data_IF_492464806407
#
_entry.id   IF_492464806407
#
_cell.length_a   1.000
_cell.length_b   1.000
_cell.length_c   1.000
_cell.angle_alpha   90.00
_cell.angle_beta   90.00
_cell.angle_gamma   90.00
#
_symmetry.space_group_name_H-M   'P 1'
#
loop_
_entity.id
_entity.type
_entity.pdbx_description
1 polymer ?
#
# COMPACT_ATOMS: atom_id res chain seq x y z
N UNK A 1 -46.21 -11.15 4.68
CA UNK A 1 -45.48 -11.75 4.81
C UNK A 1 -45.39 -13.23 5.13
N UNK A 2 -44.98 -13.69 3.84
CA UNK A 2 -45.25 -15.25 3.54
C UNK A 2 -44.59 -16.19 4.49
N UNK A 3 -45.47 -17.65 4.99
CA UNK A 3 -44.72 -18.51 5.47
C UNK A 3 -44.17 -19.17 4.62
N UNK A 4 -43.56 -18.83 3.92
CA UNK A 4 -42.69 -19.58 2.78
C UNK A 4 -41.05 -19.26 2.64
N UNK A 5 -41.17 -17.46 2.99
CA UNK A 5 -39.98 -16.82 3.92
C UNK A 5 -39.57 -16.88 4.94
N UNK A 6 -40.38 -17.25 6.08
CA UNK A 6 -39.65 -17.97 7.37
C UNK A 6 -39.26 -18.98 7.06
N UNK A 7 -39.81 -20.46 6.91
CA UNK A 7 -39.42 -20.81 6.50
C UNK A 7 -37.61 -20.91 5.70
N UNK A 8 -37.43 -20.53 4.90
CA UNK A 8 -36.01 -20.73 4.64
C UNK A 8 -35.49 -19.53 5.36
N UNK A 9 -35.48 -18.81 6.55
CA UNK A 9 -34.53 -18.15 7.05
C UNK A 9 -34.35 -19.23 8.52
N UNK A 10 -35.33 -20.04 8.60
CA UNK A 10 -35.20 -20.88 9.86
C UNK A 10 -34.70 -22.17 9.28
N UNK A 11 -34.32 -22.94 8.13
CA UNK A 11 -33.35 -23.25 6.92
C UNK A 11 -32.65 -23.06 7.36
N UNK A 12 -31.94 -21.65 7.01
CA UNK A 12 -30.51 -20.85 6.90
C UNK A 12 -29.61 -21.24 8.05
N UNK A 13 -31.06 -21.11 9.12
CA UNK A 13 -30.47 -20.63 10.88
C UNK A 13 -29.98 -22.33 10.76
N UNK A 14 -30.15 -23.41 10.75
CA UNK A 14 -29.74 -24.70 11.25
C UNK A 14 -28.75 -25.22 10.52
N UNK A 15 -27.93 -24.93 9.40
CA UNK A 15 -26.63 -25.39 8.48
C UNK A 15 -25.84 -24.93 9.67
N UNK A 16 -25.76 -24.05 10.20
CA UNK A 16 -24.34 -22.92 11.14
C UNK A 16 -24.04 -23.84 12.26
N UNK A 17 -24.83 -25.07 12.77
CA UNK A 17 -24.52 -25.77 13.87
C UNK A 17 -23.95 -26.68 13.61
N UNK A 18 -22.68 -27.17 13.56
CA UNK A 18 -21.76 -28.53 13.57
C UNK A 18 -20.71 -29.03 12.52
N UNK A 19 -19.68 -27.79 12.81
CA UNK A 19 -18.49 -28.12 11.91
C UNK A 19 -17.47 -27.74 13.17
N UNK A 20 -17.89 -28.68 14.06
CA UNK A 20 -16.52 -29.16 15.26
C UNK A 20 -15.30 -29.48 14.52
N UNK A 21 -14.73 -28.83 14.22
CA UNK A 21 -13.48 -29.52 13.93
C UNK A 21 -13.01 -30.42 15.17
N UNK A 22 -12.79 -31.67 14.65
CA UNK A 22 -11.82 -32.78 15.53
C UNK A 22 -10.63 -32.40 15.54
N UNK A 23 -9.97 -31.38 16.46
CA UNK A 23 -8.76 -31.32 17.38
C UNK A 23 -8.11 -32.69 17.73
N UNK A 24 -7.46 -33.08 16.72
CA UNK A 24 -6.58 -34.30 17.05
C UNK A 24 -6.09 -34.28 18.59
N UNK A 25 -6.23 -35.09 19.36
CA UNK A 25 -6.54 -35.16 21.17
C UNK A 25 -5.05 -35.26 21.12
N UNK A 26 -4.34 -34.06 21.17
CA UNK A 26 -2.55 -33.94 21.70
C UNK A 26 -1.97 -34.80 22.65
N UNK A 27 -1.71 -35.68 22.94
CA UNK A 27 -1.31 -36.78 23.79
C UNK A 27 0.16 -35.91 24.81
N UNK A 28 -0.19 -34.88 25.59
CA UNK A 28 0.65 -34.74 26.23
C UNK A 28 1.38 -35.37 27.13
N UNK A 29 1.39 -36.73 27.40
CA UNK A 29 2.03 -37.29 28.67
C UNK A 29 3.01 -37.85 27.75
N UNK A 30 3.78 -38.04 27.15
CA UNK A 30 5.03 -38.31 26.04
C UNK A 30 5.79 -37.04 26.26
N UNK A 31 5.61 -35.82 26.78
CA UNK A 31 6.48 -34.48 26.25
C UNK A 31 7.11 -34.49 27.19
N UNK A 32 8.13 -34.06 27.30
CA UNK A 32 9.38 -34.04 28.37
C UNK A 32 8.69 -32.83 29.08
N UNK A 33 9.27 -32.97 30.29
CA UNK A 33 8.91 -31.59 31.93
C UNK A 33 9.44 -30.44 31.55
N UNK A 34 8.58 -29.42 31.53
CA UNK A 34 8.89 -27.81 31.28
C UNK A 34 9.85 -27.89 31.77
N UNK A 35 11.26 -27.09 31.85
CA UNK A 35 12.08 -26.32 32.11
C UNK A 35 11.82 -25.35 33.19
N UNK A 36 12.08 -25.66 34.22
CA UNK A 36 11.95 -25.04 35.60
C UNK A 36 12.91 -23.96 35.95
N UNK A 37 12.94 -22.54 34.09
CA UNK A 37 13.32 -21.58 34.62
C UNK A 37 12.75 -20.53 33.86
N UNK A 38 13.36 -19.13 34.20
CA UNK A 38 12.50 -17.99 33.38
C UNK A 38 13.08 -17.75 32.18
N UNK A 39 12.36 -18.02 30.78
CA UNK A 39 12.82 -18.20 29.59
C UNK A 39 13.39 -16.59 29.11
N UNK A 40 14.30 -16.66 28.73
CA UNK A 40 14.60 -15.36 27.76
C UNK A 40 15.00 -15.39 26.35
N UNK A 41 13.98 -14.87 25.25
CA UNK A 41 13.87 -15.12 24.03
C UNK A 41 15.06 -15.05 23.16
N UNK A 42 15.57 -13.76 23.31
CA UNK A 42 17.04 -13.97 22.64
C UNK A 42 18.45 -14.50 23.13
N UNK A 43 18.65 -15.26 24.45
CA UNK A 43 19.20 -16.02 24.44
C UNK A 43 19.03 -16.95 24.90
N UNK A 44 17.19 -17.88 25.08
CA UNK A 44 17.49 -19.50 24.78
C UNK A 44 16.51 -20.19 24.16
N UNK A 45 15.46 -19.06 23.25
CA UNK A 45 15.06 -19.60 22.56
C UNK A 45 15.58 -19.21 20.85
N UNK A 46 15.21 -17.94 20.56
CA UNK A 46 16.15 -17.33 19.33
C UNK A 46 17.10 -18.47 18.52
N UNK A 47 17.96 -18.94 19.51
CA UNK A 47 19.38 -19.54 18.75
C UNK A 47 18.88 -20.87 18.11
N UNK A 48 17.78 -21.27 19.22
CA UNK A 48 17.21 -22.76 18.53
C UNK A 48 16.38 -22.71 17.48
N UNK A 49 15.98 -21.49 17.63
CA UNK A 49 14.80 -21.06 15.88
C UNK A 49 15.85 -20.60 15.05
N UNK A 50 16.96 -20.37 15.13
CA UNK A 50 18.31 -20.11 13.59
C UNK A 50 18.72 -21.32 13.49
N UNK A 51 19.23 -21.97 14.39
CA UNK A 51 19.53 -23.54 14.23
C UNK A 51 18.46 -24.15 13.31
N UNK A 52 17.41 -24.40 13.90
CA UNK A 52 16.29 -25.36 13.19
C UNK A 52 15.57 -24.69 12.88
N UNK A 53 14.29 -23.98 12.57
CA UNK A 53 13.42 -23.46 12.02
C UNK A 53 13.11 -22.05 11.25
N UNK A 54 14.16 -20.94 11.20
CA UNK A 54 13.94 -19.94 10.21
C UNK A 54 14.45 -20.15 8.67
N UNK A 55 15.40 -21.64 8.63
CA UNK A 55 15.56 -21.54 7.45
C UNK A 55 14.05 -21.74 6.57
N UNK A 56 13.29 -22.02 6.89
CA UNK A 56 11.97 -23.11 6.68
C UNK A 56 10.87 -22.30 7.00
N UNK A 57 10.85 -21.70 8.16
CA UNK A 57 9.68 -20.93 8.82
C UNK A 57 10.19 -19.13 9.46
N UNK A 58 11.22 -18.73 8.47
CA UNK A 58 11.85 -17.60 8.49
C UNK A 58 11.03 -16.51 7.96
N UNK A 59 11.14 -15.30 6.88
CA UNK A 59 10.32 -14.28 6.95
C UNK A 59 10.15 -14.33 5.21
N UNK A 60 11.25 -15.14 4.82
CA UNK A 60 11.09 -14.76 3.12
C UNK A 60 10.65 -15.63 2.07
N UNK A 61 10.28 -17.10 2.70
CA UNK A 61 9.29 -18.12 2.04
C UNK A 61 9.14 -19.22 2.92
N UNK A 62 8.33 -18.85 3.81
CA UNK A 62 7.61 -19.77 4.90
C UNK A 62 7.12 -21.12 4.28
N UNK A 63 7.63 -22.09 4.80
CA UNK A 63 6.70 -23.66 4.42
C UNK A 63 5.22 -23.61 5.46
N UNK A 64 4.64 -24.09 4.86
CA UNK A 64 2.93 -24.23 5.07
C UNK A 64 2.77 -22.82 6.02
N UNK A 65 2.95 -21.43 5.23
CA UNK A 65 2.63 -19.95 5.75
C UNK A 65 2.95 -19.97 7.04
N UNK A 66 3.48 -21.21 8.07
CA UNK A 66 3.53 -20.61 8.92
C UNK A 66 5.18 -19.39 9.28
N UNK A 67 5.16 -19.28 10.38
CA UNK A 67 6.37 -18.28 10.28
C UNK A 67 6.66 -17.97 12.28
N UNK A 68 8.13 -18.00 12.62
CA UNK A 68 8.64 -18.02 13.61
C UNK A 68 9.48 -16.97 13.88
N UNK A 69 9.22 -16.23 12.84
CA UNK A 69 10.68 -14.86 13.61
C UNK A 69 9.49 -13.20 13.77
N UNK A 70 8.48 -13.77 14.09
CA UNK A 70 7.73 -12.49 15.09
C UNK A 70 6.66 -13.05 15.62
N UNK A 71 6.93 -12.47 16.76
CA UNK A 71 5.37 -13.08 17.84
C UNK A 71 3.99 -13.07 16.97
N UNK A 72 3.37 -11.87 16.45
CA UNK A 72 2.18 -12.20 15.54
C UNK A 72 1.63 -13.27 14.49
N UNK A 73 3.40 -13.59 13.64
CA UNK A 73 3.32 -14.44 13.34
C UNK A 73 3.30 -15.60 13.42
N UNK A 74 3.66 -15.71 14.23
CA UNK A 74 3.49 -17.37 14.98
C UNK A 74 2.50 -17.68 15.81
N UNK A 75 2.07 -16.43 15.98
CA UNK A 75 0.36 -16.77 16.82
C UNK A 75 -0.71 -17.05 15.54
N UNK A 76 -0.57 -16.39 14.23
CA UNK A 76 -1.35 -16.67 13.70
C UNK A 76 -1.42 -18.21 13.00
N UNK A 77 -0.30 -19.19 13.17
CA UNK A 77 -0.69 -20.44 13.28
C UNK A 77 -0.08 -20.05 11.51
N UNK A 78 -0.11 -21.63 10.73
CA UNK A 78 0.14 -21.85 9.36
C UNK A 78 -1.22 -22.85 8.63
N UNK A 79 -0.63 -23.06 7.71
CA UNK A 79 -1.91 -24.07 6.88
C UNK A 79 -2.98 -25.18 7.16
N UNK A 80 -2.14 -25.42 8.53
CA UNK A 80 -3.04 -26.24 8.95
C UNK A 80 -3.84 -25.84 10.52
N UNK A 81 -4.01 -24.45 10.68
CA UNK A 81 -4.54 -23.53 11.71
C UNK A 81 -3.08 -23.01 12.74
N UNK A 82 -3.60 -23.26 14.28
CA UNK A 82 -2.61 -22.54 15.36
C UNK A 82 -2.05 -23.51 15.77
N UNK A 83 -0.47 -23.50 15.26
CA UNK A 83 0.22 -24.21 15.90
C UNK A 83 1.12 -23.97 17.22
N UNK A 84 0.42 -22.99 17.92
CA UNK A 84 1.21 -22.50 19.11
C UNK A 84 -0.17 -22.22 20.28
N UNK A 85 -0.53 -22.70 21.43
CA UNK A 85 -1.29 -22.14 22.09
C UNK A 85 -0.63 -21.55 23.28
N UNK A 86 -0.89 -20.16 22.93
CA UNK A 86 -0.08 -19.82 24.36
C UNK A 86 -0.37 -19.91 25.67
N UNK A 87 0.33 -19.90 26.50
CA UNK A 87 0.30 -20.58 28.12
C UNK A 87 -0.29 -22.18 28.12
N UNK A 88 -0.03 -22.67 27.19
CA UNK A 88 -0.45 -24.50 27.12
C UNK A 88 0.37 -25.20 26.10
N UNK A 89 1.84 -25.28 26.31
CA UNK A 89 2.62 -25.84 25.55
C UNK A 89 2.12 -27.25 25.54
N UNK A 90 1.58 -28.22 26.19
CA UNK A 90 0.41 -29.62 26.29
C UNK A 90 -0.33 -29.81 24.99
N UNK A 91 -0.90 -28.96 24.70
CA UNK A 91 -2.07 -28.55 23.45
C UNK A 91 -1.14 -27.76 22.76
N UNK A 92 -0.04 -27.39 22.07
CA UNK A 92 0.73 -26.48 21.02
C UNK A 92 1.00 -27.26 20.33
N UNK A 93 0.21 -27.80 19.05
CA UNK A 93 1.30 -28.99 17.73
C UNK A 93 2.57 -28.66 17.64
N UNK A 94 3.39 -27.54 17.49
CA UNK A 94 4.68 -27.34 17.31
C UNK A 94 5.59 -28.16 18.17
N UNK A 95 4.98 -27.77 19.78
CA UNK A 95 6.15 -29.13 20.71
C UNK A 95 5.63 -30.69 20.32
N UNK A 96 4.43 -30.97 20.10
CA UNK A 96 4.56 -32.38 19.33
C UNK A 96 5.07 -32.69 18.13
N UNK A 97 5.45 -32.13 17.36
CA UNK A 97 6.39 -31.65 16.11
C UNK A 97 7.55 -31.63 16.13
N UNK A 98 8.25 -30.70 17.01
CA UNK A 98 9.64 -30.86 17.39
C UNK A 98 10.18 -32.36 18.20
N UNK A 99 9.14 -32.85 19.08
CA UNK A 99 9.10 -34.11 19.93
C UNK A 99 9.04 -35.60 19.45
N UNK A 100 8.75 -35.01 17.87
CA UNK A 100 8.59 -35.69 16.53
C UNK A 100 7.32 -37.15 17.52
N UNK A 101 6.67 -36.86 17.55
CA UNK A 101 5.42 -37.57 18.48
C UNK A 101 4.38 -37.50 17.12
N UNK A 102 4.06 -37.01 16.08
CA UNK A 102 3.33 -37.06 14.99
C UNK A 102 4.15 -37.66 14.03
N UNK A 103 3.62 -38.86 13.70
CA UNK A 103 4.08 -39.35 12.47
C UNK A 103 4.21 -38.23 11.08
N UNK A 104 5.02 -38.39 10.46
CA UNK A 104 5.03 -37.77 8.71
C UNK A 104 4.81 -36.41 8.96
N UNK A 105 5.19 -35.70 10.48
CA UNK A 105 4.81 -34.23 10.98
C UNK A 105 6.15 -33.70 11.84
N UNK A 106 7.35 -34.55 12.16
CA UNK A 106 8.45 -34.34 12.61
C UNK A 106 9.06 -33.01 11.79
N UNK A 107 9.09 -32.19 13.22
CA UNK A 107 10.14 -31.05 13.00
C UNK A 107 11.41 -31.09 13.42
N UNK A 108 12.88 -30.64 12.97
CA UNK A 108 12.48 -30.15 12.22
C UNK A 108 12.69 -31.70 10.55
N UNK A 109 12.42 -31.78 9.40
CA UNK A 109 12.14 -32.69 8.65
C UNK A 109 13.50 -33.01 8.87
N UNK A 110 13.68 -35.11 9.03
CA UNK A 110 14.80 -35.44 8.24
C UNK A 110 15.68 -35.35 7.00
N UNK A 111 17.09 -35.07 7.51
CA UNK A 111 18.00 -34.83 6.34
C UNK A 111 17.92 -32.94 6.32
N UNK A 112 17.19 -32.09 7.17
CA UNK A 112 17.10 -30.84 6.69
C UNK A 112 17.88 -29.72 8.02
N UNK A 113 17.59 -30.20 9.14
CA UNK A 113 18.62 -29.77 10.54
C UNK A 113 18.63 -30.73 11.85
N UNK A 114 19.27 -31.19 12.32
CA UNK A 114 19.21 -32.19 13.48
C UNK A 114 18.38 -32.15 13.96
N UNK A 115 17.57 -33.09 14.96
CA UNK A 115 16.10 -33.03 16.12
C UNK A 115 16.52 -32.21 17.27
N UNK A 116 15.54 -31.74 17.52
CA UNK A 116 16.07 -30.66 19.11
C UNK A 116 16.04 -31.42 20.19
N UNK A 117 16.92 -31.29 20.78
CA UNK A 117 17.44 -32.22 21.73
C UNK A 117 16.56 -32.13 23.78
N UNK A 118 16.17 -32.79 23.74
CA UNK A 118 15.31 -33.00 25.06
C UNK A 118 15.66 -31.69 25.89
N UNK A 119 16.27 -30.97 25.79
CA UNK A 119 16.69 -29.90 26.76
C UNK A 119 16.59 -28.48 25.77
N UNK A 120 16.58 -28.38 24.83
CA UNK A 120 15.57 -27.56 23.95
C UNK A 120 14.34 -27.69 23.80
N UNK A 121 13.79 -28.63 23.73
CA UNK A 121 11.87 -29.28 24.05
C UNK A 121 11.56 -28.73 25.24
N UNK A 122 12.42 -28.84 26.35
CA UNK A 122 11.83 -28.01 27.33
C UNK A 122 11.96 -26.59 27.49
N UNK A 123 12.98 -26.08 27.17
CA UNK A 123 12.62 -24.34 26.95
C UNK A 123 11.63 -24.26 26.14
N UNK A 124 11.05 -24.62 25.00
CA UNK A 124 10.38 -24.63 23.88
C UNK A 124 9.03 -24.44 24.73
N UNK A 125 8.60 -25.81 25.69
CA UNK A 125 7.89 -26.19 26.51
C UNK A 125 7.48 -24.31 27.71
N UNK A 126 8.41 -24.07 27.99
CA UNK A 126 8.93 -23.12 29.35
C UNK A 126 8.63 -21.84 28.20
N UNK A 127 8.70 -21.68 27.26
CA UNK A 127 8.60 -20.35 26.49
C UNK A 127 7.26 -20.02 26.21
N UNK A 128 6.13 -21.37 25.55
CA UNK A 128 4.69 -21.20 25.09
C UNK A 128 4.10 -21.18 26.81
N UNK A 129 4.44 -21.96 27.58
CA UNK A 129 3.76 -21.96 29.20
C UNK A 129 3.91 -20.75 29.62
N UNK A 130 4.93 -19.48 29.28
CA UNK A 130 5.03 -18.04 29.51
C UNK A 130 4.68 -17.02 29.15
N UNK A 131 3.95 -17.44 27.96
CA UNK A 131 3.50 -16.91 26.75
C UNK A 131 3.69 -16.07 25.62
N UNK A 132 4.45 -17.27 24.86
CA UNK A 132 5.62 -16.72 24.22
C UNK A 132 5.67 -15.47 23.71
N UNK A 133 6.43 -14.87 25.15
CA UNK A 133 7.20 -13.64 24.66
C UNK A 133 8.67 -14.16 23.83
N UNK A 134 8.54 -13.00 22.77
CA UNK A 134 9.28 -12.75 22.07
C UNK A 134 11.09 -11.62 22.58
N UNK A 135 10.69 -11.39 24.36
CA UNK A 135 11.51 -10.71 24.89
C UNK A 135 11.31 -9.67 24.77
N UNK A 136 11.65 -8.44 25.16
CA UNK A 136 11.45 -6.89 25.03
C UNK A 136 11.34 -7.14 23.89
N UNK A 137 10.65 -6.97 22.88
CA UNK A 137 11.13 -6.74 21.38
C UNK A 137 11.68 -5.55 21.72
N UNK A 138 13.09 -5.66 21.16
CA UNK A 138 13.80 -4.67 21.59
C UNK A 138 13.07 -3.47 21.38
N UNK A 139 12.14 -2.51 22.30
CA UNK A 139 11.63 -1.41 22.57
C UNK A 139 12.11 -0.58 21.01
N UNK A 140 11.67 -1.16 19.87
CA UNK A 140 12.07 -0.55 18.74
C UNK A 140 10.67 0.20 18.71
N UNK A 141 10.98 1.16 19.70
CA UNK A 141 10.11 2.67 19.71
C UNK A 141 11.62 3.37 19.50
N UNK A 142 12.16 2.83 19.09
CA UNK A 142 13.47 3.88 18.18
C UNK A 142 12.38 3.99 17.18
N UNK A 143 11.21 5.04 17.27
CA UNK A 143 11.35 5.76 16.52
C UNK A 143 11.99 5.71 14.84
N UNK A 144 11.79 4.57 14.01
CA UNK A 144 13.11 4.85 12.97
C UNK A 144 12.40 5.09 12.11
N UNK A 145 12.33 6.95 12.40
CA UNK A 145 11.80 7.68 10.90
C UNK A 145 13.12 7.83 10.15
N UNK A 146 12.42 7.30 8.71
CA UNK A 146 13.83 7.76 7.78
C UNK A 146 12.98 9.16 6.88
N UNK A 147 14.45 10.05 6.64
CA UNK A 147 14.10 11.23 6.09
C UNK A 147 15.42 11.28 4.90
N UNK A 148 14.15 11.37 3.58
CA UNK A 148 15.23 11.72 2.26
C UNK A 148 14.63 12.61 1.51
N UNK A 149 15.44 13.86 1.07
CA UNK A 149 15.15 15.29 0.44
C UNK A 149 16.36 15.28 -0.80
N UNK A 150 15.53 15.43 -1.99
CA UNK A 150 16.45 15.87 -2.80
C UNK A 150 15.62 16.80 -3.82
N UNK A 151 16.48 18.00 -3.27
CA UNK A 151 16.50 19.47 -3.91
C UNK A 151 17.18 19.32 -5.61
N UNK A 152 16.18 20.31 -6.25
CA UNK A 152 16.87 20.56 -7.35
C UNK A 152 16.61 21.65 -7.85
N UNK A 153 17.84 22.22 -8.72
CA UNK A 153 17.58 23.54 -9.36
C UNK A 153 17.74 23.42 -10.76
N UNK A 154 17.63 23.89 -11.77
CA UNK A 154 17.91 23.91 -13.00
C UNK A 154 17.74 25.56 -13.75
N UNK A 155 18.79 25.42 -14.77
CA UNK A 155 18.53 26.80 -15.72
C UNK A 155 18.24 26.33 -16.63
N UNK A 156 16.95 27.29 -17.49
CA UNK A 156 16.31 26.81 -18.75
C UNK A 156 16.88 28.37 -20.29
N UNK A 157 17.21 27.78 -21.39
CA UNK A 157 17.86 29.09 -21.84
C UNK A 157 16.65 27.86 -23.43
N UNK A 158 16.16 29.25 -23.78
CA UNK A 158 15.21 28.66 -25.12
C UNK A 158 15.45 29.88 -25.81
N UNK A 159 15.71 29.17 -27.66
CA UNK A 159 16.15 30.00 -28.55
C UNK A 159 15.17 29.72 -29.20
N UNK A 160 14.57 30.54 -29.86
CA UNK A 160 13.01 30.67 -30.73
C UNK A 160 11.97 30.82 -29.83
N UNK A 161 11.01 29.62 -30.46
CA UNK A 161 9.69 29.96 -29.84
C UNK A 161 9.33 29.81 -28.51
N UNK A 162 9.15 29.77 -27.37
CA UNK A 162 9.04 29.78 -26.06
C UNK A 162 8.26 29.04 -25.87
N UNK A 163 6.93 29.96 -26.41
CA UNK A 163 5.07 29.09 -25.90
C UNK A 163 5.41 27.64 -26.50
N UNK A 164 6.21 27.34 -28.10
CA UNK A 164 6.24 26.13 -28.05
C UNK A 164 7.20 25.01 -27.76
N UNK A 165 8.23 25.53 -27.10
CA UNK A 165 8.58 24.60 -26.01
C UNK A 165 8.42 24.67 -24.81
N UNK A 166 7.63 25.21 -23.96
CA UNK A 166 6.90 25.24 -22.95
C UNK A 166 6.21 24.27 -23.20
N UNK A 167 4.89 23.96 -23.79
CA UNK A 167 3.94 22.90 -24.30
C UNK A 167 4.44 21.31 -24.62
N UNK A 168 5.66 21.41 -25.19
CA UNK A 168 6.45 20.28 -25.07
C UNK A 168 7.06 19.72 -24.12
N UNK A 169 7.93 20.47 -22.94
CA UNK A 169 8.77 20.19 -22.23
C UNK A 169 8.18 20.21 -20.82
N UNK A 170 7.09 21.09 -20.93
CA UNK A 170 6.00 21.20 -19.50
C UNK A 170 6.80 22.23 -18.28
N UNK A 171 8.13 22.79 -18.73
CA UNK A 171 8.71 24.24 -18.10
C UNK A 171 8.78 25.71 -18.79
N UNK A 172 9.66 25.89 -17.79
CA UNK A 172 9.72 27.93 -18.34
C UNK A 172 11.30 27.84 -18.49
N UNK A 173 11.19 28.69 -19.12
CA UNK A 173 12.60 29.82 -19.46
C UNK A 173 13.02 30.39 -18.14
N UNK A 174 14.38 29.93 -17.76
CA UNK A 174 15.09 30.79 -16.73
C UNK A 174 14.96 29.88 -15.56
N UNK A 175 15.72 29.97 -14.58
CA UNK A 175 15.14 29.67 -13.24
C UNK A 175 14.45 28.45 -12.65
N UNK A 176 14.36 27.22 -12.27
CA UNK A 176 13.42 26.61 -11.89
C UNK A 176 13.83 25.62 -10.94
N UNK A 177 13.58 25.46 -9.72
CA UNK A 177 13.86 24.37 -9.05
C UNK A 177 12.60 24.18 -7.73
N UNK A 178 12.82 23.34 -7.09
CA UNK A 178 11.99 22.74 -5.72
C UNK A 178 12.95 21.63 -4.94
N UNK A 179 11.76 20.90 -4.57
CA UNK A 179 12.26 19.31 -4.04
C UNK A 179 11.72 18.04 -5.18
N UNK A 180 12.79 17.50 -5.70
CA UNK A 180 12.23 16.79 -7.08
C UNK A 180 12.10 15.81 -5.94
N UNK A 181 12.00 15.30 -4.83
CA UNK A 181 11.53 14.11 -4.35
C UNK A 181 12.08 14.58 -2.53
N UNK A 182 10.83 13.99 -1.73
CA UNK A 182 11.11 13.96 -0.29
C UNK A 182 10.20 12.77 -0.08
N UNK A 183 10.76 12.06 1.07
CA UNK A 183 10.35 11.57 1.98
C UNK A 183 10.45 11.48 3.25
N UNK A 184 9.48 11.38 4.07
CA UNK A 184 9.73 10.94 5.16
C UNK A 184 8.55 9.49 6.29
N UNK A 185 9.36 8.95 6.80
CA UNK A 185 8.67 7.35 7.44
C UNK A 185 8.85 7.01 8.90
N UNK A 186 7.95 7.11 8.96
CA UNK A 186 7.64 7.00 10.84
C UNK A 186 7.37 5.69 11.43
N UNK A 187 8.00 5.04 12.27
CA UNK A 187 7.02 3.54 12.98
C UNK A 187 6.66 4.56 14.56
N UNK A 188 5.29 4.92 14.82
CA UNK A 188 4.74 5.47 15.42
C UNK A 188 4.33 4.58 16.87
N UNK A 189 4.22 3.42 16.69
CA UNK A 189 4.26 2.34 17.08
C UNK A 189 4.16 0.81 17.05
N UNK A 190 4.14 -0.19 17.67
CA UNK A 190 4.53 -1.34 17.10
C UNK A 190 2.81 -1.64 16.07
N UNK A 191 3.08 -1.99 15.06
CA UNK A 191 2.22 -2.26 13.76
C UNK A 191 1.59 -1.12 13.41
N UNK A 192 1.90 0.37 13.57
CA UNK A 192 2.00 1.85 13.25
C UNK A 192 3.09 2.27 12.54
N UNK A 193 2.38 2.82 11.28
CA UNK A 193 3.34 3.47 10.25
C UNK A 193 2.73 4.61 9.90
N UNK A 194 3.57 5.60 9.82
CA UNK A 194 2.87 6.96 9.11
C UNK A 194 4.15 7.17 7.78
N UNK A 195 3.63 7.56 6.80
CA UNK A 195 4.89 7.97 5.45
C UNK A 195 4.09 9.15 4.95
N UNK A 196 5.06 9.95 4.41
CA UNK A 196 4.75 11.15 3.53
C UNK A 196 5.91 11.37 2.60
N UNK A 197 5.67 11.04 1.42
CA UNK A 197 6.17 11.57 0.29
C UNK A 197 5.92 12.19 -0.59
N UNK A 198 6.68 13.23 -1.33
CA UNK A 198 6.00 13.98 -2.37
C UNK A 198 6.95 14.77 -3.30
N UNK A 199 6.70 15.68 -4.42
CA UNK A 199 7.32 16.18 -4.89
C UNK A 199 6.97 18.10 -5.15
N UNK A 200 7.64 18.91 -4.85
CA UNK A 200 7.12 20.20 -5.00
C UNK A 200 8.35 21.01 -6.21
N UNK A 201 7.58 21.37 -7.49
CA UNK A 201 8.57 22.55 -7.86
C UNK A 201 7.85 23.84 -8.66
N UNK A 202 8.87 24.81 -7.60
CA UNK A 202 7.91 25.92 -7.29
C UNK A 202 7.41 26.37 -8.74
N UNK A 203 8.64 26.67 -9.86
CA UNK A 203 8.31 27.39 -11.02
C UNK A 203 7.31 26.63 -11.85
N UNK A 204 7.47 24.98 -11.83
CA UNK A 204 6.26 24.60 -12.93
C UNK A 204 4.90 24.44 -12.38
N UNK A 205 4.63 24.78 -11.03
CA UNK A 205 3.37 24.80 -10.63
C UNK A 205 3.33 22.73 -9.93
N UNK A 206 3.62 21.96 -10.23
CA UNK A 206 4.08 20.65 -10.22
C UNK A 206 4.01 20.22 -8.63
N UNK A 207 3.11 19.85 -8.41
CA UNK A 207 2.80 19.24 -6.45
C UNK A 207 2.47 18.08 -6.51
N UNK A 208 3.30 16.93 -5.60
CA UNK A 208 2.38 16.27 -5.73
C UNK A 208 2.78 15.72 -3.98
N UNK A 209 1.79 15.34 -3.06
CA UNK A 209 1.82 14.99 -1.80
C UNK A 209 1.10 13.86 -1.76
N UNK A 210 1.30 12.70 -1.12
CA UNK A 210 1.15 11.36 -0.73
C UNK A 210 1.03 11.23 1.00
N UNK A 211 0.09 11.12 1.54
CA UNK A 211 0.26 10.83 3.34
C UNK A 211 -0.23 9.72 3.37
N UNK A 212 0.22 8.16 4.48
CA UNK A 212 -0.23 7.45 4.80
C UNK A 212 -0.04 6.90 5.59
N UNK A 213 -1.42 6.77 6.90
CA UNK A 213 -1.10 6.34 7.67
C UNK A 213 -1.90 4.87 7.76
N UNK A 214 -0.79 4.02 8.43
CA UNK A 214 -1.63 2.70 8.87
C UNK A 214 -1.55 1.68 10.04
N UNK A 215 -2.67 0.99 10.50
CA UNK A 215 -2.16 0.24 12.03
C UNK A 215 -2.51 -0.97 11.85
N UNK A 216 -1.68 -1.92 11.80
CA UNK A 216 -1.78 -3.62 11.31
C UNK A 216 -3.02 -3.98 12.12
N UNK A 217 -3.92 -5.01 11.56
CA UNK A 217 -4.85 -5.04 12.09
C UNK A 217 -6.20 -4.67 12.20
N UNK A 218 -5.92 -2.84 11.89
CA UNK A 218 -7.27 -1.96 12.25
C UNK A 218 -7.27 -1.56 10.77
N UNK A 219 -6.82 -0.54 10.00
CA UNK A 219 -6.64 -0.42 8.72
C UNK A 219 -5.64 1.05 8.62
N UNK A 220 -6.21 1.71 7.01
CA UNK A 220 -5.12 2.51 6.86
C UNK A 220 -6.40 3.93 6.79
N UNK A 221 -5.32 5.45 6.51
CA UNK A 221 -5.99 6.44 5.95
C UNK A 221 -4.97 6.50 4.79
N UNK A 222 -5.17 7.33 3.39
CA UNK A 222 -4.20 7.59 2.38
C UNK A 222 -5.18 9.12 2.12
N UNK A 223 -4.55 9.70 1.84
CA UNK A 223 -4.80 10.93 1.50
C UNK A 223 -3.80 11.58 0.40
N UNK A 224 -3.66 12.44 -0.45
CA UNK A 224 -2.97 12.56 -1.45
C UNK A 224 -3.13 14.18 -2.32
N UNK A 225 -2.43 15.10 -2.50
CA UNK A 225 -3.01 16.17 -3.46
C UNK A 225 -2.04 15.92 -4.61
N UNK A 226 -2.64 16.35 -6.05
CA UNK A 226 -1.65 15.88 -7.21
C UNK A 226 -2.08 16.97 -8.36
N UNK A 227 -1.14 18.00 -8.72
CA UNK A 227 -1.52 19.50 -9.57
C UNK A 227 -0.17 19.61 -10.14
N UNK A 228 -0.40 19.62 -11.39
CA UNK A 228 0.45 20.11 -12.71
C UNK A 228 -0.13 20.69 -13.52
N UNK A 229 0.56 21.88 -14.27
CA UNK A 229 0.31 23.03 -15.73
C UNK A 229 0.81 22.21 -16.84
N UNK A 230 -0.88 22.09 -17.93
CA UNK A 230 -0.52 21.55 -19.74
C UNK A 230 -0.20 23.49 -19.91
N UNK A 231 0.83 23.22 -21.32
CA UNK A 231 0.95 24.44 -21.30
C UNK A 231 0.56 24.37 -23.16
N UNK A 232 -0.01 25.15 -23.79
CA UNK A 232 -0.28 25.38 -24.81
C UNK A 232 -0.04 26.08 -25.59
N UNK A 233 0.60 26.05 -26.66
CA UNK A 233 1.16 27.24 -27.63
C UNK A 233 0.46 28.08 -27.78
N UNK A 234 0.14 29.43 -28.16
CA UNK A 234 -0.64 30.59 -28.53
C UNK A 234 -1.07 30.57 -29.74
N UNK A 235 -0.59 29.24 -30.83
CA UNK A 235 -1.00 29.38 -32.21
C UNK A 235 -2.63 29.33 -32.74
N UNK A 236 -3.37 28.65 -31.82
CA UNK A 236 -5.00 28.85 -31.47
C UNK A 236 -5.03 26.95 -32.59
N UNK A 237 -3.68 26.20 -32.71
CA UNK A 237 -4.13 25.16 -33.66
C UNK A 237 -3.65 25.46 -35.03
N UNK A 238 -3.30 24.87 -35.78
CA UNK A 238 -3.28 24.53 -37.53
C UNK A 238 -3.42 23.97 -37.75
N UNK A 239 -4.00 24.79 -38.82
CA UNK A 239 -5.14 24.16 -40.23
C UNK A 239 -4.00 24.27 -41.47
N UNK A 240 -4.07 23.54 -42.58
CA UNK A 240 -3.37 24.05 -43.72
C UNK A 240 -3.93 24.74 -44.45
N UNK A 241 -5.31 24.91 -44.54
CA UNK A 241 -5.47 25.96 -45.55
C UNK A 241 -5.66 27.39 -45.55
N UNK A 242 -4.74 27.87 -43.97
CA UNK A 242 -4.41 29.14 -43.79
C UNK A 242 -2.96 29.84 -44.65
N UNK A 243 -2.91 30.82 -44.50
CA UNK A 243 -1.95 31.34 -45.46
C UNK A 243 -0.54 31.41 -44.50
N UNK A 244 -0.96 31.68 -43.62
CA UNK A 244 0.07 31.42 -42.44
C UNK A 244 0.21 30.08 -41.41
N UNK A 245 1.11 29.54 -41.86
CA UNK A 245 1.29 27.95 -40.45
C UNK A 245 1.22 28.29 -38.92
N UNK A 246 0.81 29.48 -38.30
CA UNK A 246 0.49 29.68 -37.27
C UNK A 246 -0.54 30.81 -37.61
N UNK A 247 -1.20 31.16 -35.97
CA UNK A 247 -1.34 32.75 -36.00
C UNK A 247 -1.88 32.79 -34.61
N UNK A 248 -0.88 33.75 -34.01
CA UNK A 248 -0.74 33.85 -32.07
C UNK A 248 -1.96 34.52 -31.87
N UNK A 249 -2.49 33.98 -30.83
CA UNK A 249 -3.58 33.99 -29.97
C UNK A 249 -3.75 35.50 -29.22
N UNK A 250 -2.51 35.35 -28.80
CA UNK A 250 -1.83 36.80 -27.83
C UNK A 250 -2.54 36.41 -26.61
N UNK A 251 -2.51 35.63 -26.30
CA UNK A 251 -2.77 34.59 -25.10
C UNK A 251 -1.64 33.68 -23.84
N UNK A 252 -1.75 33.51 -23.03
CA UNK A 252 -0.98 32.25 -22.26
C UNK A 252 -2.09 31.22 -21.78
N UNK A 253 -1.78 30.51 -22.57
CA UNK A 253 -2.84 29.20 -22.67
C UNK A 253 -2.33 28.22 -21.19
N UNK A 254 -2.61 28.23 -20.45
CA UNK A 254 -2.10 27.14 -19.68
C UNK A 254 -3.63 26.19 -18.94
N UNK A 255 -3.30 25.40 -18.68
CA UNK A 255 -4.64 24.49 -18.01
C UNK A 255 -3.86 24.02 -16.81
N UNK A 256 -4.29 24.08 -15.66
CA UNK A 256 -3.92 23.48 -14.54
C UNK A 256 -4.73 22.33 -14.19
N UNK A 257 -4.24 21.36 -14.13
CA UNK A 257 -4.96 20.14 -14.05
C UNK A 257 -4.75 19.02 -12.46
N UNK A 258 -5.72 18.90 -11.32
CA UNK A 258 -5.06 18.33 -10.22
C UNK A 258 -6.18 17.06 -10.05
N UNK A 259 -5.39 16.92 -8.78
CA UNK A 259 -6.84 16.20 -7.88
C UNK A 259 -6.12 15.98 -6.60
N UNK A 260 -7.47 16.19 -5.51
CA UNK A 260 -7.26 15.43 -4.37
C UNK A 260 -8.07 14.61 -4.05
N UNK A 261 -7.32 13.68 -3.33
CA UNK A 261 -8.20 12.46 -2.20
C UNK A 261 -8.08 12.04 -1.18
N UNK A 262 -8.84 10.91 -0.33
CA UNK A 262 -8.52 10.54 0.68
C UNK A 262 -9.20 9.03 1.01
N UNK A 263 -8.93 7.97 1.39
CA UNK A 263 -9.36 6.79 1.35
C UNK A 263 -9.10 6.34 2.84
N UNK A 264 -10.00 5.54 2.84
CA UNK A 264 -10.49 4.67 4.40
C UNK A 264 -10.63 3.69 4.06
N UNK A 265 -9.51 2.55 4.33
CA UNK A 265 -9.24 1.15 4.78
C UNK A 265 -9.49 0.36 5.71
N UNK A 266 -10.21 -0.06 6.06
CA UNK A 266 -10.77 -1.63 7.28
C UNK A 266 -9.84 -2.49 6.66
N UNK A 267 -8.66 -2.94 7.80
CA UNK A 267 -8.09 -4.53 7.51
C UNK A 267 -8.57 -5.17 8.51
N UNK A 268 -9.61 -5.78 8.99
CA UNK A 268 -9.78 -6.34 10.20
C UNK A 268 -9.37 -7.43 10.00
N UNK A 269 -8.97 -8.52 11.22
CA UNK A 269 -8.50 -9.92 10.95
C UNK A 269 -10.05 -10.92 10.03
N UNK A 270 -9.78 -11.74 9.77
CA UNK A 270 -11.21 -12.76 8.90
C UNK A 270 -12.08 -11.78 8.42
N UNK A 271 -11.95 -10.31 8.34
CA UNK A 271 -13.05 -9.24 7.25
C UNK A 271 -12.34 -9.37 5.67
N UNK A 272 -13.06 -9.31 4.99
CA UNK A 272 -12.40 -8.46 3.72
C UNK A 272 -12.04 -7.04 3.78
N UNK A 273 -11.16 -6.86 3.17
CA UNK A 273 -10.38 -5.45 2.84
C UNK A 273 -11.38 -4.35 2.42
N UNK A 274 -11.99 -3.43 3.00
CA UNK A 274 -13.30 -2.18 3.25
C UNK A 274 -12.41 -0.96 2.41
N UNK A 275 -12.84 -0.78 1.19
CA UNK A 275 -11.86 0.75 1.33
C UNK A 275 -13.26 1.66 0.72
N UNK A 276 -13.44 2.59 1.49
CA UNK A 276 -14.10 3.98 1.60
C UNK A 276 -13.07 5.34 0.65
N UNK A 277 -13.52 5.80 -0.35
CA UNK A 277 -12.40 6.89 -0.83
C UNK A 277 -13.39 8.06 -1.51
N UNK A 278 -13.00 9.04 -1.35
CA UNK A 278 -13.45 10.70 -2.01
C UNK A 278 -12.11 11.18 -2.69
N UNK A 279 -12.68 11.64 -3.86
CA UNK A 279 -11.19 11.75 -4.46
C UNK A 279 -12.49 13.28 -5.29
N UNK A 280 -11.72 14.27 -5.72
CA UNK A 280 -11.68 15.48 -6.46
C UNK A 280 -10.84 15.99 -7.35
N UNK A 281 -11.29 15.83 -8.37
CA UNK A 281 -10.74 16.42 -9.84
C UNK A 281 -10.78 17.20 -10.25
N UNK A 282 -10.16 18.22 -10.56
CA UNK A 282 -9.86 19.59 -11.48
C UNK A 282 -9.65 20.08 -12.33
N UNK A 283 -9.93 20.62 -13.33
CA UNK A 283 -9.25 21.40 -14.29
C UNK A 283 -10.01 22.85 -14.57
N UNK A 284 -8.47 23.68 -14.85
CA UNK A 284 -9.14 24.96 -14.89
C UNK A 284 -8.22 25.88 -15.40
N UNK A 285 -8.61 27.02 -16.41
CA UNK A 285 -7.92 27.55 -17.03
C UNK A 285 -8.27 27.65 -19.04
N UNK A 286 -7.14 27.89 -19.50
CA UNK A 286 -7.45 27.76 -20.80
C UNK A 286 -6.22 26.97 -22.06
N UNK A 287 -7.03 26.50 -23.15
CA UNK A 287 -6.57 25.82 -24.42
C UNK A 287 -6.68 26.12 -25.64
N UNK A 288 -6.17 26.02 -26.62
CA UNK A 288 -6.12 26.22 -27.78
C UNK A 288 -7.18 25.11 -28.35
N UNK A 289 -7.80 25.73 -29.63
CA UNK A 289 -8.77 25.17 -30.22
C UNK A 289 -8.94 25.57 -31.62
N UNK A 290 -9.92 24.64 -32.46
CA UNK A 290 -10.63 25.66 -33.74
C UNK A 290 -11.89 25.52 -33.30
N UNK A 291 -12.58 26.90 -33.99
CA UNK A 291 -14.30 26.80 -34.10
C UNK A 291 -14.25 27.30 -35.38
N UNK A 292 -15.73 26.55 -35.57
CA UNK A 292 -16.17 26.80 -36.80
C UNK A 292 -16.98 28.01 -36.46
N UNK A 293 -17.04 28.97 -38.24
CA UNK A 293 -17.36 29.91 -38.09
C UNK A 293 -16.71 30.83 -39.28
N UNK A 294 -17.83 31.93 -39.81
CA UNK A 294 -17.35 32.91 -41.00
C UNK A 294 -16.04 33.84 -40.66
N UNK A 295 -15.17 33.18 -41.13
CA UNK A 295 -13.88 34.83 -40.83
C UNK A 295 -13.54 34.80 -42.09
N UNK A 296 -13.56 36.81 -42.05
CA UNK A 296 -13.32 37.38 -42.98
C UNK A 296 -11.83 38.22 -42.57
N UNK A 297 -10.67 38.20 -43.39
CA UNK A 297 -10.02 38.78 -42.77
C UNK A 297 -10.14 40.70 -43.76
N UNK A 298 -9.91 41.64 -43.03
CA UNK A 298 -10.40 43.13 -43.42
C UNK A 298 -9.38 43.63 -44.18
N UNK A 299 -7.94 42.91 -44.25
CA UNK A 299 -6.77 43.63 -45.10
C UNK A 299 -6.38 42.33 -46.01
N UNK A 300 -6.00 42.71 -47.31
CA UNK A 300 -5.53 42.05 -48.20
C UNK A 300 -4.09 41.36 -47.96
N UNK A 301 -4.50 40.40 -48.60
CA UNK A 301 -5.61 39.78 -49.70
C UNK A 301 -6.95 38.83 -48.67
N UNK A 302 -7.47 39.17 -48.93
CA UNK A 302 -9.22 39.33 -48.50
C UNK A 302 -9.20 37.64 -48.52
N UNK A 303 -9.29 36.98 -47.36
CA UNK A 303 -9.44 35.76 -47.10
C UNK A 303 -10.64 35.19 -46.44
N UNK A 304 -11.83 34.61 -46.63
CA UNK A 304 -12.64 34.26 -45.98
C UNK A 304 -12.85 32.39 -45.65
N UNK A 305 -13.18 32.49 -44.57
CA UNK A 305 -12.81 30.87 -44.13
C UNK A 305 -14.18 30.50 -43.16
N UNK A 306 -14.42 29.62 -42.93
CA UNK A 306 -15.36 28.78 -42.02
C UNK A 306 -14.98 27.89 -40.33
N UNK A 307 -13.71 28.53 -40.31
CA UNK A 307 -12.87 27.86 -39.62
C UNK A 307 -11.32 28.46 -38.98
N UNK A 308 -11.39 29.38 -37.48
CA UNK A 308 -10.35 30.01 -37.41
C UNK A 308 -10.20 29.49 -35.99
N UNK A 309 -8.29 29.96 -36.06
CA UNK A 309 -7.81 29.50 -34.14
C UNK A 309 -8.18 30.43 -33.49
N UNK A 310 -8.45 29.50 -32.17
CA UNK A 310 -9.59 29.92 -30.77
C UNK A 310 -8.87 29.39 -29.66
N UNK A 311 -9.46 29.99 -28.54
CA UNK A 311 -9.05 29.31 -27.12
C UNK A 311 -10.50 28.83 -26.77
N UNK A 312 -10.18 28.27 -25.87
CA UNK A 312 -11.19 27.62 -24.35
C UNK A 312 -10.99 27.79 -23.46
N UNK A 313 -11.65 28.31 -22.77
CA UNK A 313 -12.11 28.44 -21.43
C UNK A 313 -12.30 26.84 -20.80
N UNK A 314 -11.59 26.49 -19.36
CA UNK A 314 -11.76 25.47 -18.92
C UNK A 314 -12.25 25.42 -17.62
N UNK A 315 -12.98 25.24 -16.81
CA UNK A 315 -14.06 24.88 -15.54
C UNK A 315 -14.18 23.78 -15.51
N UNK A 316 -13.61 22.55 -14.71
CA UNK A 316 -13.98 21.71 -14.59
C UNK A 316 -14.00 20.91 -13.18
N UNK A 317 -15.10 20.69 -12.43
CA UNK A 317 -15.11 19.91 -11.50
C UNK A 317 -15.84 18.48 -11.50
N UNK A 318 -14.80 17.52 -10.43
CA UNK A 318 -15.49 16.35 -10.45
C UNK A 318 -15.53 15.41 -9.38
N UNK A 319 -16.40 14.97 -8.63
CA UNK A 319 -16.35 14.80 -7.58
C UNK A 319 -16.61 12.97 -7.69
N UNK A 320 -15.86 11.72 -7.13
CA UNK A 320 -16.01 10.85 -7.21
C UNK A 320 -15.90 9.98 -5.59
N UNK A 321 -17.06 9.26 -5.41
CA UNK A 321 -17.12 8.22 -4.29
C UNK A 321 -16.90 6.98 -4.69
N UNK A 322 -15.77 6.08 -3.79
CA UNK A 322 -15.20 4.75 -4.11
C UNK A 322 -15.36 4.06 -3.13
N UNK A 323 -15.68 2.97 -3.34
CA UNK A 323 -16.28 1.97 -2.36
C UNK A 323 -15.52 -0.09 -3.01
N UNK A 324 -14.72 -0.19 -2.76
CA UNK A 324 -14.42 -1.30 -2.96
C UNK A 324 -14.19 -2.56 -1.73
N UNK A 325 -14.72 -3.79 -2.18
CA UNK A 325 -14.44 -4.45 -1.59
C UNK A 325 -13.49 -6.07 -1.82
N UNK A 326 -12.38 -5.91 -0.89
CA UNK A 326 -12.04 -6.76 -2.07
C UNK A 326 -11.66 -8.06 -0.72
N UNK A 327 -11.86 -9.02 -0.83
CA UNK A 327 -12.12 -10.71 -0.53
C UNK A 327 -10.76 -11.21 -0.65
N UNK A 328 -9.70 -11.72 -0.47
CA UNK A 328 -8.51 -12.29 -0.51
C UNK A 328 -9.23 -13.66 -1.26
N UNK A 329 -9.33 -14.12 -1.88
CA UNK A 329 -9.70 -15.46 -2.54
C UNK A 329 -8.39 -16.30 -2.21
N UNK A 330 -8.04 -16.82 -1.28
CA UNK A 330 -7.45 -17.91 -0.98
C UNK A 330 -7.91 -19.29 -1.51
#
# INVERSE_FOLDING_TARGET
MDAAVQARLMLAMMIFLGFSAAGEDLDGSKLPSVAPVKVDFQRDIQPIFEKACFRCHGPERPKSRFRLDTRASAMKGGDKGVDIVAGDSAKSPLIHYVARLIPDMEMPPSGKAEPLTTAEIRLLRAWIDQGVSYGAEPSSSLVRSSFSVSPTIRFVSVSGNESKFREHYGTHEGWNGGLAEFSVAENLGPGETLRLDGRVLIADDDVRLRLEYRKEDLGFVRAGYEQFNRYYNDAGGYYPSFPKPSYSLNQDLTERVGRGWIDFGLTLPEWPVMVFGYEYQFRDGSKSTLQWGDVRTTVAPIVQRNIYPAYELIDEHTHILKFEDRKSVV
#
